data_IF_383110277268
#
_entry.id   IF_383110277268
#
_cell.length_a   1.000
_cell.length_b   1.000
_cell.length_c   1.000
_cell.angle_alpha   90.00
_cell.angle_beta   90.00
_cell.angle_gamma   90.00
#
_symmetry.space_group_name_H-M   'P 1'
#
loop_
_entity.id
_entity.type
_entity.pdbx_description
1 polymer ?
#
# COMPACT_ATOMS: atom_id res chain seq x y z
N UNK A 1 -6.78 16.25 48.45
CA UNK A 1 -5.29 15.83 47.72
C UNK A 1 -5.86 14.16 47.20
N UNK A 2 -5.62 14.41 46.48
CA UNK A 2 -5.62 12.93 45.61
C UNK A 2 -4.11 12.48 45.38
N UNK A 3 -3.51 11.93 45.85
CA UNK A 3 -2.32 11.11 45.74
C UNK A 3 -2.08 10.75 44.43
N UNK A 4 -1.00 10.73 43.36
CA UNK A 4 -1.15 10.42 42.12
C UNK A 4 -0.11 9.10 42.51
N UNK A 5 -0.49 8.08 41.82
CA UNK A 5 0.40 6.83 42.33
C UNK A 5 1.74 6.93 41.29
N UNK A 6 3.09 6.73 42.12
CA UNK A 6 4.22 6.78 41.72
C UNK A 6 4.09 5.53 40.32
N UNK A 7 4.63 6.52 39.34
CA UNK A 7 5.01 5.83 37.81
C UNK A 7 6.30 5.17 38.23
N UNK A 8 6.27 3.52 38.25
CA UNK A 8 7.99 2.88 38.42
C UNK A 8 8.73 3.55 37.27
N UNK A 9 9.83 3.56 37.84
CA UNK A 9 11.21 4.58 37.03
C UNK A 9 12.18 3.34 36.72
N UNK A 10 11.98 1.77 36.84
CA UNK A 10 12.28 0.90 36.04
C UNK A 10 12.01 0.92 34.62
N UNK A 11 12.73 0.74 33.46
CA UNK A 11 12.29 0.00 32.18
C UNK A 11 12.19 -1.70 32.11
N UNK A 12 12.49 -2.28 32.87
CA UNK A 12 12.16 -3.44 32.56
C UNK A 12 11.01 -4.12 33.53
N UNK A 13 10.35 -3.31 34.46
CA UNK A 13 9.09 -3.16 34.80
C UNK A 13 8.01 -3.48 34.09
N UNK A 14 8.12 -3.27 32.84
CA UNK A 14 6.96 -3.15 31.52
C UNK A 14 7.32 -4.31 31.26
N UNK A 15 6.49 -5.62 31.10
CA UNK A 15 6.69 -6.74 31.08
C UNK A 15 7.13 -6.76 29.56
N UNK A 16 7.55 -7.58 29.59
CA UNK A 16 8.45 -8.59 27.46
C UNK A 16 7.28 -7.62 26.88
N UNK A 17 7.53 -6.98 25.82
CA UNK A 17 6.82 -6.48 24.78
C UNK A 17 6.31 -7.86 24.05
N UNK A 18 5.12 -7.39 23.99
CA UNK A 18 4.25 -8.99 23.12
C UNK A 18 3.87 -8.96 21.50
N UNK A 19 5.17 -8.10 21.34
CA UNK A 19 5.51 -8.34 19.84
C UNK A 19 6.92 -7.50 20.15
N UNK A 20 7.64 -8.46 19.40
CA UNK A 20 8.71 -8.80 19.42
C UNK A 20 8.81 -7.65 17.69
N UNK A 21 9.14 -6.29 17.77
CA UNK A 21 9.78 -5.32 17.12
C UNK A 21 10.79 -6.84 16.24
N UNK A 22 11.00 -6.30 15.00
CA UNK A 22 11.91 -7.07 14.13
C UNK A 22 13.34 -7.42 14.16
N UNK A 23 13.42 -7.06 15.36
CA UNK A 23 15.02 -8.06 15.96
C UNK A 23 15.21 -9.73 16.42
N UNK A 24 13.70 -10.35 15.73
CA UNK A 24 13.94 -11.68 15.59
C UNK A 24 13.46 -12.46 14.14
N UNK A 25 13.31 -11.40 13.42
CA UNK A 25 13.31 -11.97 11.92
C UNK A 25 14.41 -12.92 11.57
N UNK A 26 15.41 -13.84 11.87
CA UNK A 26 16.17 -14.49 11.82
C UNK A 26 15.63 -15.19 9.97
N UNK A 27 16.06 -14.52 9.50
CA UNK A 27 16.46 -15.41 7.98
C UNK A 27 16.45 -16.86 7.97
N UNK A 28 16.33 -17.77 7.69
CA UNK A 28 16.11 -19.29 7.88
C UNK A 28 17.79 -19.11 7.30
N UNK A 29 18.57 -20.18 8.26
CA UNK A 29 19.91 -20.74 8.26
C UNK A 29 19.97 -21.55 7.17
N UNK A 30 19.91 -20.78 5.72
CA UNK A 30 20.35 -21.81 4.41
C UNK A 30 21.91 -21.66 4.60
N UNK A 31 22.84 -22.96 4.99
CA UNK A 31 24.01 -22.71 5.12
C UNK A 31 24.44 -23.36 3.89
N UNK A 32 23.48 -23.78 2.61
CA UNK A 32 23.56 -24.51 1.65
C UNK A 32 24.37 -23.97 -0.02
N UNK A 33 24.08 -22.04 0.24
CA UNK A 33 24.51 -21.67 -0.76
C UNK A 33 25.62 -20.53 -1.01
N UNK A 34 26.82 -21.28 -1.25
CA UNK A 34 27.80 -20.06 -1.19
C UNK A 34 27.88 -19.23 -2.77
N UNK A 35 26.72 -18.75 -3.19
CA UNK A 35 26.52 -17.98 -4.48
C UNK A 35 25.92 -16.74 -3.85
N UNK A 36 27.10 -15.67 -3.59
CA UNK A 36 27.18 -14.23 -3.64
C UNK A 36 25.77 -13.81 -3.90
N UNK A 37 24.52 -12.99 -3.35
CA UNK A 37 23.93 -12.54 -4.47
C UNK A 37 24.25 -11.76 -5.95
N UNK A 38 23.88 -12.27 -6.84
CA UNK A 38 24.02 -11.54 -7.73
C UNK A 38 22.68 -10.74 -7.96
N UNK A 39 23.30 -9.41 -7.98
CA UNK A 39 22.61 -8.20 -7.72
C UNK A 39 21.20 -8.39 -8.66
N UNK A 40 19.82 -8.44 -8.12
CA UNK A 40 18.83 -8.68 -8.28
C UNK A 40 18.55 -7.08 -9.36
N UNK A 41 18.82 -6.16 -9.36
CA UNK A 41 18.87 -5.18 -10.00
C UNK A 41 19.19 -4.80 -11.79
N UNK A 42 19.40 -6.62 -12.26
CA UNK A 42 19.68 -6.97 -13.96
C UNK A 42 18.50 -7.74 -14.33
N UNK A 43 17.78 -7.98 -13.47
CA UNK A 43 16.76 -10.18 -13.81
C UNK A 43 15.34 -9.09 -14.00
N UNK A 44 15.16 -8.00 -15.06
CA UNK A 44 13.85 -7.41 -15.22
C UNK A 44 13.47 -8.92 -16.39
N UNK A 45 12.52 -9.52 -16.31
CA UNK A 45 11.69 -10.38 -16.78
C UNK A 45 10.88 -10.26 -17.76
N UNK A 46 11.12 -8.53 -17.84
CA UNK A 46 10.26 -7.80 -18.74
C UNK A 46 9.33 -6.79 -18.58
N UNK A 47 8.24 -6.13 -18.75
CA UNK A 47 7.59 -5.29 -18.64
C UNK A 47 6.18 -5.48 -17.48
N UNK A 48 5.98 -4.82 -16.75
CA UNK A 48 4.59 -4.82 -16.32
C UNK A 48 3.74 -3.94 -17.02
N UNK A 49 3.42 -4.47 -18.05
CA UNK A 49 2.38 -4.03 -18.97
C UNK A 49 0.81 -3.43 -18.40
N UNK A 50 0.56 -4.15 -17.16
CA UNK A 50 -1.00 -3.71 -16.52
C UNK A 50 -0.58 -2.95 -15.64
N UNK A 51 0.35 -2.42 -15.35
CA UNK A 51 0.73 -1.41 -14.32
C UNK A 51 1.30 -0.58 -15.07
N UNK A 52 1.60 -0.36 -15.67
CA UNK A 52 2.11 0.72 -17.15
C UNK A 52 1.26 1.08 -17.34
N UNK A 53 -0.18 0.36 -17.91
CA UNK A 53 -1.62 0.47 -18.33
C UNK A 53 -2.11 1.43 -17.26
N UNK A 54 -2.06 0.93 -16.29
CA UNK A 54 -2.93 1.58 -15.17
C UNK A 54 -2.46 2.98 -14.43
N UNK A 55 -0.96 2.92 -14.73
CA UNK A 55 -0.12 4.19 -14.47
C UNK A 55 -0.80 5.09 -15.29
N UNK A 56 -0.52 5.02 -16.90
CA UNK A 56 -0.64 5.84 -18.14
C UNK A 56 -2.06 5.88 -17.76
N UNK A 57 -3.26 5.30 -17.62
CA UNK A 57 -4.81 5.51 -17.40
C UNK A 57 -5.02 6.64 -16.50
N UNK A 58 -4.60 6.40 -15.32
CA UNK A 58 -4.87 7.36 -14.07
C UNK A 58 -4.31 8.94 -14.70
N UNK A 59 -2.26 8.66 -15.70
CA UNK A 59 -2.25 10.33 -15.60
C UNK A 59 -3.31 10.91 -16.66
N UNK A 60 -3.84 10.24 -17.77
CA UNK A 60 -4.35 10.85 -18.94
C UNK A 60 -5.76 11.10 -18.24
N UNK A 61 -6.49 10.65 -17.57
CA UNK A 61 -7.59 10.72 -16.81
C UNK A 61 -6.93 12.37 -16.03
N UNK A 62 -5.67 12.28 -15.46
CA UNK A 62 -5.79 13.30 -14.27
C UNK A 62 -6.13 14.72 -15.42
N UNK A 63 -5.48 14.61 -16.56
CA UNK A 63 -4.67 15.47 -17.58
C UNK A 63 -6.07 16.10 -18.62
N UNK A 64 -7.15 14.95 -18.86
CA UNK A 64 -8.28 14.79 -18.99
C UNK A 64 -9.61 15.81 -18.19
N UNK A 65 -9.07 15.68 -17.08
CA UNK A 65 -9.94 16.49 -15.62
C UNK A 65 -9.99 17.71 -15.85
N UNK A 66 -8.67 18.42 -16.16
CA UNK A 66 -8.43 19.73 -16.46
C UNK A 66 -9.40 20.79 -17.55
N UNK A 67 -9.55 19.85 -18.46
CA UNK A 67 -10.87 20.21 -19.50
C UNK A 67 -12.38 20.33 -18.93
N UNK A 68 -12.67 19.69 -17.91
CA UNK A 68 -14.01 19.19 -17.69
C UNK A 68 -13.52 19.87 -15.54
N UNK A 69 -12.88 20.66 -15.74
CA UNK A 69 -12.86 21.23 -14.02
C UNK A 69 -14.44 22.01 -13.63
N UNK A 70 -14.31 21.17 -12.38
CA UNK A 70 -15.98 21.87 -11.58
C UNK A 70 -15.00 22.23 -10.36
N UNK A 71 -16.02 22.87 -9.42
CA UNK A 71 -15.53 23.04 -7.76
C UNK A 71 -15.47 21.70 -7.16
N UNK A 72 -17.04 21.39 -7.43
CA UNK A 72 -17.22 19.93 -7.11
C UNK A 72 -16.73 18.62 -6.98
N UNK A 73 -16.29 18.85 -8.13
CA UNK A 73 -15.41 17.60 -8.61
C UNK A 73 -13.73 18.10 -8.42
N UNK A 74 -13.39 19.17 -7.87
CA UNK A 74 -12.00 19.23 -7.30
C UNK A 74 -12.02 19.10 -5.70
N UNK A 75 -13.32 19.40 -4.90
CA UNK A 75 -13.34 19.11 -3.88
C UNK A 75 -13.32 17.87 -3.47
N UNK A 76 -14.12 17.35 -4.46
CA UNK A 76 -14.66 15.84 -4.59
C UNK A 76 -13.27 14.67 -4.51
N UNK A 77 -12.38 14.96 -5.51
CA UNK A 77 -10.93 14.66 -5.57
C UNK A 77 -9.96 15.06 -4.70
N UNK A 78 -10.09 15.96 -3.65
CA UNK A 78 -8.77 16.07 -2.42
C UNK A 78 -9.12 15.76 -1.80
N UNK A 79 -10.82 15.16 -1.37
CA UNK A 79 -11.55 14.44 -0.23
C UNK A 79 -10.87 12.98 0.01
N UNK A 80 -11.15 12.65 -1.85
CA UNK A 80 -10.55 10.96 -2.12
C UNK A 80 -9.21 10.87 -1.88
N UNK A 81 -8.51 11.94 -2.30
CA UNK A 81 -6.71 12.00 -2.09
C UNK A 81 -6.84 11.91 -0.70
N UNK A 82 -7.20 13.12 0.40
CA UNK A 82 -7.17 12.89 1.37
C UNK A 82 -7.34 11.41 2.29
N UNK A 83 -8.89 11.18 2.36
CA UNK A 83 -8.93 9.73 2.61
C UNK A 83 -8.39 8.54 1.86
N UNK A 84 -8.21 8.59 0.97
CA UNK A 84 -7.17 7.01 0.15
C UNK A 84 -5.64 7.43 0.42
N UNK A 85 -5.53 8.45 0.45
CA UNK A 85 -3.51 8.79 1.49
C UNK A 85 -3.44 8.48 2.53
N UNK A 86 -4.25 9.73 3.38
CA UNK A 86 -3.88 9.48 4.84
C UNK A 86 -4.31 8.14 5.73
N UNK A 87 -5.79 8.22 5.45
CA UNK A 87 -6.27 7.09 6.08
C UNK A 87 -6.02 5.94 5.32
N UNK A 88 -6.03 5.56 4.26
CA UNK A 88 -5.70 4.18 3.51
C UNK A 88 -4.79 4.00 3.67
N UNK A 89 -3.66 4.52 2.76
CA UNK A 89 -2.62 3.95 2.83
C UNK A 89 -1.85 4.75 4.53
N UNK A 90 -1.50 5.13 4.90
CA UNK A 90 -0.64 5.82 5.71
C UNK A 90 -1.35 5.49 7.27
N UNK A 91 -2.18 5.26 7.37
CA UNK A 91 -2.52 4.68 8.88
C UNK A 91 -2.92 3.09 8.66
N UNK A 92 -3.71 3.04 7.43
CA UNK A 92 -4.25 1.58 6.78
C UNK A 92 -2.74 0.87 6.49
N UNK A 93 -2.08 0.91 5.49
CA UNK A 93 -1.26 -0.14 4.91
C UNK A 93 0.07 0.12 5.31
N UNK A 94 0.68 1.37 5.71
CA UNK A 94 1.98 1.96 6.51
C UNK A 94 1.94 1.72 7.86
N UNK A 95 1.11 2.02 8.34
CA UNK A 95 1.12 2.12 10.19
C UNK A 95 0.42 0.88 10.85
N UNK A 96 -0.58 0.53 10.19
CA UNK A 96 -1.88 -1.01 10.91
C UNK A 96 -0.70 -2.28 10.26
N UNK A 97 -0.59 -1.94 8.86
CA UNK A 97 -0.58 -3.76 8.19
C UNK A 97 0.99 -3.68 8.07
N UNK A 98 1.99 -2.83 7.81
CA UNK A 98 2.80 -2.96 7.65
C UNK A 98 3.82 -3.02 8.57
N UNK A 99 3.67 -1.64 9.28
CA UNK A 99 4.61 -1.39 10.68
C UNK A 99 3.69 -2.40 12.40
N UNK A 100 2.34 -2.61 12.11
CA UNK A 100 1.65 -2.88 13.15
C UNK A 100 1.73 -2.23 14.18
N UNK A 101 2.08 -0.84 14.24
CA UNK A 101 2.05 0.24 14.80
C UNK A 101 0.75 0.48 16.25
N UNK A 102 -0.27 -0.01 15.53
CA UNK A 102 -1.24 -0.20 16.67
C UNK A 102 -2.37 -1.46 16.69
N UNK A 103 -2.96 -1.42 17.38
CA UNK A 103 -4.49 -2.58 17.31
C UNK A 103 -5.61 -2.20 17.19
N UNK A 104 -6.60 -2.75 16.43
CA UNK A 104 -7.90 -2.24 16.44
C UNK A 104 -9.02 -3.54 16.19
N UNK A 105 -10.21 -2.80 15.60
CA UNK A 105 -11.20 -4.29 15.66
C UNK A 105 -11.18 -4.69 14.05
N UNK A 106 -11.67 -5.82 13.74
CA UNK A 106 -11.67 -6.56 12.61
C UNK A 106 -12.11 -5.35 11.60
N UNK A 107 -13.39 -5.02 12.34
CA UNK A 107 -14.23 -4.19 11.13
C UNK A 107 -13.43 -3.01 10.74
N UNK A 108 -12.73 -2.22 11.26
CA UNK A 108 -11.63 -1.16 11.08
C UNK A 108 -10.56 -1.19 10.25
N UNK A 109 -10.24 -2.70 10.60
CA UNK A 109 -9.19 -3.33 10.00
C UNK A 109 -9.15 -3.43 8.21
N UNK A 110 -10.64 -4.05 8.37
CA UNK A 110 -10.97 -3.99 7.09
C UNK A 110 -10.96 -2.61 5.62
N UNK A 111 -11.87 -1.60 7.11
CA UNK A 111 -12.09 -0.07 6.30
C UNK A 111 -11.14 0.24 5.99
N UNK A 112 -9.77 0.14 6.69
CA UNK A 112 -8.54 0.42 6.22
C UNK A 112 -8.41 -0.10 5.05
N UNK A 113 -8.13 -1.13 4.66
CA UNK A 113 -7.84 -2.30 3.73
C UNK A 113 -8.59 -1.92 2.14
N UNK A 114 -9.71 -1.34 2.91
CA UNK A 114 -10.38 -1.58 1.36
C UNK A 114 -10.00 0.21 1.09
N UNK A 115 -10.14 1.18 2.11
CA UNK A 115 -10.06 2.52 1.09
C UNK A 115 -8.75 2.69 1.06
N UNK A 116 -7.43 1.86 1.66
CA UNK A 116 -6.08 1.97 0.82
C UNK A 116 -6.35 0.96 -0.35
N UNK A 117 -6.95 0.49 -0.59
CA UNK A 117 -6.99 -0.23 -2.10
C UNK A 117 -7.75 0.96 -2.90
N UNK A 118 -8.52 1.39 -2.20
CA UNK A 118 -9.39 2.29 -3.58
C UNK A 118 -7.84 3.81 -3.66
N UNK A 119 -6.63 3.76 -3.02
CA UNK A 119 -5.68 4.83 -3.26
C UNK A 119 -5.30 4.51 -4.55
N UNK A 120 -5.54 3.36 -5.48
CA UNK A 120 -4.54 2.78 -6.48
C UNK A 120 -3.32 2.59 -6.40
N UNK A 121 -2.40 2.42 -5.34
CA UNK A 121 -1.28 2.15 -5.14
C UNK A 121 -0.32 0.40 -5.21
N UNK A 122 -2.43 -0.34 -5.11
CA UNK A 122 -1.55 -2.00 -5.55
C UNK A 122 -2.39 -2.59 -3.98
N UNK A 123 -2.59 -3.46 -4.37
CA UNK A 123 -3.48 -4.36 -3.15
C UNK A 123 -2.42 -4.38 -1.96
N UNK A 124 -2.98 -4.49 -0.55
CA UNK A 124 -2.59 -4.86 1.07
C UNK A 124 -1.25 -5.73 0.44
N UNK A 125 -1.37 -7.05 -0.39
CA UNK A 125 -0.50 -7.92 0.03
C UNK A 125 0.39 -7.42 -0.88
N UNK A 126 0.55 -6.51 -2.17
CA UNK A 126 1.45 -6.01 -2.97
C UNK A 126 2.21 -4.91 -2.37
N UNK A 127 1.09 -3.60 -1.73
CA UNK A 127 2.41 -2.92 -1.30
C UNK A 127 3.11 -3.10 -0.07
N UNK A 128 2.30 -3.75 0.83
CA UNK A 128 3.01 -4.78 2.38
C UNK A 128 4.62 -4.80 2.12
N UNK A 129 4.28 -5.99 1.20
CA UNK A 129 5.30 -6.84 0.86
C UNK A 129 6.41 -5.87 0.15
N UNK A 130 6.50 -5.26 -0.67
CA UNK A 130 7.08 -4.20 -1.70
C UNK A 130 7.48 -3.49 -0.16
N UNK A 131 6.65 -2.56 0.84
CA UNK A 131 7.13 -1.38 1.63
C UNK A 131 8.09 -2.11 2.86
N UNK A 132 7.71 -3.74 3.00
CA UNK A 132 8.64 -4.42 4.03
C UNK A 132 10.01 -4.73 3.78
N UNK A 133 10.26 -5.36 2.50
CA UNK A 133 11.16 -5.26 1.81
C UNK A 133 11.98 -4.34 1.44
N UNK A 134 11.91 -3.20 1.22
CA UNK A 134 12.60 -1.57 1.49
C UNK A 134 12.66 -1.29 2.51
N UNK A 135 12.23 -1.47 3.82
CA UNK A 135 12.75 -1.21 5.64
C UNK A 135 13.37 -2.17 5.18
N UNK A 136 13.97 -3.43 5.14
CA UNK A 136 14.92 -4.75 5.72
C UNK A 136 16.48 -4.57 4.27
N UNK A 137 15.66 -3.79 2.95
CA UNK A 137 17.16 -3.42 2.31
C UNK A 137 17.14 -1.78 1.75
N UNK A 138 16.90 -1.30 2.61
CA UNK A 138 16.79 0.29 2.82
C UNK A 138 18.60 0.44 2.24
N UNK A 139 18.19 1.35 0.85
CA UNK A 139 19.46 2.03 0.51
C UNK A 139 20.60 0.70 -0.07
N UNK A 140 19.93 -0.58 -0.22
CA UNK A 140 20.99 -1.72 -0.59
C UNK A 140 20.68 -1.47 -2.15
N UNK A 141 21.15 -2.67 -2.34
CA UNK A 141 20.73 -3.22 -4.00
C UNK A 141 19.54 -3.94 -4.03
N UNK A 142 19.38 -4.63 -3.25
CA UNK A 142 18.08 -5.41 -2.87
C UNK A 142 16.81 -4.31 -3.30
N UNK A 143 16.88 -2.92 -2.62
CA UNK A 143 15.56 -2.46 -2.39
C UNK A 143 15.15 -1.81 -3.80
N UNK A 144 13.77 -1.97 -3.73
CA UNK A 144 13.07 -1.95 -4.84
C UNK A 144 13.04 -0.41 -5.31
N UNK A 145 13.11 0.63 -4.72
CA UNK A 145 12.56 1.93 -4.92
C UNK A 145 13.88 2.89 -4.52
N UNK A 146 15.27 2.52 -4.48
CA UNK A 146 16.48 2.72 -3.57
C UNK A 146 16.52 4.29 -4.06
N UNK A 147 16.51 5.85 -3.58
CA UNK A 147 16.53 7.03 -3.70
C UNK A 147 18.10 7.18 -4.50
N UNK A 148 19.50 6.20 -4.24
CA UNK A 148 20.67 6.12 -4.90
C UNK A 148 20.29 5.83 -6.40
N UNK A 149 19.36 5.48 -7.06
CA UNK A 149 19.08 4.91 -8.02
C UNK A 149 18.41 6.03 -9.15
N UNK A 150 17.97 7.25 -8.36
CA UNK A 150 18.14 8.87 -8.99
C UNK A 150 16.02 8.54 -8.50
N UNK A 151 15.83 9.75 -8.50
CA UNK A 151 14.42 10.51 -8.65
C UNK A 151 13.51 9.76 -9.37
N UNK A 152 13.99 9.57 -10.41
CA UNK A 152 12.70 9.36 -11.36
C UNK A 152 12.02 7.77 -10.85
N UNK A 153 13.35 6.63 -10.63
CA UNK A 153 14.05 5.61 -10.31
C UNK A 153 12.89 4.93 -8.89
N UNK A 154 13.52 5.80 -7.84
CA UNK A 154 12.97 6.00 -6.88
C UNK A 154 11.27 6.06 -6.49
N UNK A 155 10.85 7.33 -7.39
CA UNK A 155 9.12 7.83 -7.49
C UNK A 155 8.53 6.89 -8.18
N UNK A 156 8.66 6.46 -9.45
CA UNK A 156 7.80 5.88 -10.31
C UNK A 156 8.20 4.81 -11.44
N UNK A 157 9.72 4.42 -11.78
CA UNK A 157 10.16 4.17 -12.73
C UNK A 157 10.20 2.31 -12.01
N UNK A 158 10.21 2.32 -11.21
CA UNK A 158 10.61 1.03 -10.36
C UNK A 158 9.35 -0.25 -10.60
N UNK A 159 7.73 0.50 -10.96
CA UNK A 159 7.35 -0.25 -11.20
C UNK A 159 7.12 -0.63 -12.29
N UNK A 160 7.97 -0.63 -13.21
CA UNK A 160 7.38 -0.30 -14.48
C UNK A 160 8.13 -1.96 -15.44
N UNK A 161 9.52 -2.29 -14.69
CA UNK A 161 10.20 -3.70 -14.69
C UNK A 161 9.21 -4.61 -13.97
N UNK A 162 8.99 -5.36 -14.43
CA UNK A 162 8.70 -6.74 -13.96
C UNK A 162 9.57 -7.68 -12.96
N UNK A 163 10.26 -6.89 -11.95
CA UNK A 163 11.71 -7.32 -10.87
C UNK A 163 11.02 -8.59 -10.30
N UNK A 164 9.71 -9.05 -9.81
CA UNK A 164 9.32 -10.25 -9.44
C UNK A 164 9.20 -11.03 -9.77
N UNK A 165 9.87 -12.44 -10.52
CA UNK A 165 9.53 -12.96 -11.21
C UNK A 165 8.49 -14.44 -10.66
N UNK A 166 8.20 -14.98 -9.10
CA UNK A 166 7.77 -15.01 -8.49
C UNK A 166 6.94 -13.90 -6.92
N UNK A 167 5.47 -13.51 -7.38
CA UNK A 167 5.54 -12.43 -6.76
C UNK A 167 4.71 -13.22 -5.48
N UNK A 168 3.91 -14.53 -5.45
CA UNK A 168 3.54 -15.58 -4.42
C UNK A 168 4.65 -16.16 -3.60
N UNK A 169 6.24 -15.56 -3.74
CA UNK A 169 7.05 -16.11 -2.89
C UNK A 169 7.29 -14.70 -2.20
N UNK A 170 7.38 -13.56 -2.69
CA UNK A 170 7.72 -12.11 -2.14
C UNK A 170 6.24 -12.08 -1.03
N UNK A 171 5.14 -12.54 -1.55
CA UNK A 171 4.08 -12.10 -0.63
C UNK A 171 4.33 -13.49 0.77
N UNK A 172 4.75 -14.43 0.54
CA UNK A 172 5.21 -15.70 1.49
C UNK A 172 6.30 -14.73 2.11
N UNK A 173 7.24 -14.47 2.00
CA UNK A 173 8.61 -13.92 2.90
C UNK A 173 8.04 -12.63 3.17
N UNK A 174 7.37 -11.38 2.94
CA UNK A 174 7.07 -10.03 2.91
C UNK A 174 5.54 -9.70 3.62
N UNK A 175 5.11 -10.72 3.31
CA UNK A 175 3.10 -10.53 3.95
C UNK A 175 2.68 -11.45 4.49
N UNK A 176 2.91 -12.65 4.51
CA UNK A 176 2.58 -13.88 5.14
C UNK A 176 1.21 -14.20 5.89
N UNK A 177 1.27 -12.40 6.73
CA UNK A 177 0.45 -12.61 7.87
C UNK A 177 -0.84 -11.90 6.99
N UNK A 178 -0.94 -11.21 6.51
CA UNK A 178 -1.77 -11.16 5.07
C UNK A 178 -2.08 -12.13 4.29
N UNK A 179 -1.14 -12.82 3.81
CA UNK A 179 -1.77 -13.79 3.12
C UNK A 179 -2.03 -15.04 3.49
N UNK A 180 -2.38 -14.63 4.90
CA UNK A 180 -3.10 -16.25 5.22
C UNK A 180 -4.59 -15.89 6.05
N UNK A 181 -4.72 -13.92 5.67
CA UNK A 181 -5.96 -13.60 5.86
C UNK A 181 -6.86 -13.40 4.36
N UNK A 182 -8.44 -14.63 4.50
CA UNK A 182 -8.62 -14.60 3.18
C UNK A 182 -9.08 -12.94 2.55
N UNK A 183 -9.22 -12.27 3.41
CA UNK A 183 -9.85 -11.12 3.29
C UNK A 183 -8.65 -10.19 2.41
N UNK A 184 -7.79 -10.51 2.46
CA UNK A 184 -6.64 -9.56 2.22
C UNK A 184 -6.55 -10.36 0.47
N UNK A 185 -6.37 -11.64 0.30
CA UNK A 185 -6.51 -12.26 -0.90
C UNK A 185 -7.74 -11.98 -1.80
N UNK A 186 -8.95 -11.81 -1.38
CA UNK A 186 -10.04 -11.35 -1.94
C UNK A 186 -9.59 -9.88 -2.29
N UNK A 187 -9.28 -9.02 -1.49
CA UNK A 187 -8.83 -7.76 -1.79
C UNK A 187 -7.84 -7.45 -3.08
N UNK A 188 -6.89 -8.45 -3.04
CA UNK A 188 -5.94 -8.76 -3.84
C UNK A 188 -6.15 -9.20 -5.26
N UNK A 189 -7.24 -10.24 -5.85
CA UNK A 189 -7.76 -10.70 -6.46
C UNK A 189 -8.57 -9.47 -7.55
N UNK A 190 -9.32 -8.97 -6.45
CA UNK A 190 -10.52 -7.95 -7.41
C UNK A 190 -10.10 -6.53 -7.00
N UNK A 191 -8.69 -6.59 -6.94
CA UNK A 191 -8.49 -5.02 -6.50
C UNK A 191 -8.63 -4.05 -8.13
N UNK A 192 -8.63 -4.53 -9.12
CA UNK A 192 -9.03 -3.16 -10.57
C UNK A 192 -10.37 -3.59 -10.56
N UNK A 193 -11.30 -3.95 -9.84
CA UNK A 193 -12.56 -3.80 -9.79
C UNK A 193 -13.12 -2.70 -9.24
N UNK A 194 -12.09 -2.76 -7.99
CA UNK A 194 -12.61 -1.47 -7.02
C UNK A 194 -12.43 -0.33 -7.15
N UNK A 195 -11.74 0.02 -8.24
CA UNK A 195 -11.27 1.24 -8.89
C UNK A 195 -12.93 1.65 -10.07
N UNK A 196 -13.05 0.52 -10.71
CA UNK A 196 -14.35 0.60 -11.55
C UNK A 196 -15.47 1.01 -10.35
N UNK A 197 -15.75 0.02 -9.57
CA UNK A 197 -16.92 0.18 -8.78
C UNK A 197 -17.04 2.17 -8.17
N UNK A 198 -15.92 2.19 -7.70
CA UNK A 198 -15.78 3.84 -7.54
C UNK A 198 -15.90 4.81 -8.72
N UNK A 199 -15.12 4.64 -9.55
CA UNK A 199 -15.74 5.59 -10.67
C UNK A 199 -17.13 5.56 -11.50
N UNK A 200 -17.85 4.25 -11.02
CA UNK A 200 -18.67 3.89 -11.63
C UNK A 200 -19.81 5.06 -10.17
N UNK A 201 -20.10 4.53 -9.40
CA UNK A 201 -20.44 5.57 -8.06
C UNK A 201 -20.07 6.59 -8.21
N UNK A 202 -19.07 7.65 -8.65
CA UNK A 202 -18.79 8.95 -8.51
C UNK A 202 -19.52 9.11 -9.88
N UNK A 203 -19.76 8.10 -11.02
CA UNK A 203 -20.38 9.15 -12.14
C UNK A 203 -21.54 9.01 -12.20
N UNK A 204 -22.38 8.20 -11.17
CA UNK A 204 -23.68 7.76 -10.90
C UNK A 204 -24.56 8.67 -9.64
N UNK A 205 -23.52 8.92 -9.06
CA UNK A 205 -23.70 10.42 -8.01
C UNK A 205 -23.70 11.60 -8.74
N UNK A 206 -22.75 11.70 -10.10
CA UNK A 206 -22.69 12.75 -10.56
C UNK A 206 -23.88 13.66 -11.43
N UNK A 207 -24.13 12.67 -12.37
CA UNK A 207 -25.17 12.28 -13.17
C UNK A 207 -26.35 12.35 -12.33
N UNK A 208 -27.11 11.78 -10.80
CA UNK A 208 -27.77 12.02 -10.11
C UNK A 208 -28.15 13.58 -9.88
N UNK A 209 -26.75 14.35 -9.62
CA UNK A 209 -26.89 15.81 -9.09
C UNK A 209 -27.49 16.73 -10.17
N UNK A 210 -26.66 16.35 -11.52
CA UNK A 210 -27.00 16.97 -13.07
C UNK A 210 -28.20 16.55 -12.98
N UNK A 211 -28.81 15.70 -12.79
CA UNK A 211 -30.38 15.68 -13.52
C UNK A 211 -31.06 16.29 -12.88
N UNK A 212 -31.11 16.55 -11.56
CA UNK A 212 -31.69 17.08 -10.20
C UNK A 212 -31.37 18.69 -11.09
N UNK A 213 -30.35 19.36 -11.22
CA UNK A 213 -30.56 20.71 -11.36
C UNK A 213 -31.20 21.05 -12.46
N UNK A 214 -31.48 20.06 -13.95
CA UNK A 214 -31.36 20.40 -14.81
C UNK A 214 -33.03 20.13 -15.14
N UNK A 215 -33.72 19.25 -14.45
CA UNK A 215 -35.03 18.80 -14.45
C UNK A 215 -35.06 17.99 -15.81
N UNK A 216 -33.92 16.82 -16.17
CA UNK A 216 -33.90 15.83 -16.74
C UNK A 216 -33.63 14.63 -15.50
N UNK A 217 -34.79 13.99 -15.11
CA UNK A 217 -35.09 12.93 -14.37
C UNK A 217 -35.71 11.35 -14.93
#
# INVERSE_FOLDING_TARGET
MSTIPDIPTNPDALGADPFPIASGFEAPDDESSTVAPESTRNRSVGFAWGTIGWITLLHVGAVAALFCFTWVGAITAFLLFWLTGSVGICMGYHRLFAHRSFKTSGVVRWALAIIGTLGGEGSPLSWVAAHRKHHQFSDEDEDPHSPKDGLWWSHILWLFPRSDPNPRQSFQRYAKDLLQEPFHRFLHATFIYWHFVLGFSLFAAGWSIWGLHTGIS
#
